data_IF_177152547854
#
_entry.id   IF_177152547854
#
_cell.length_a   1.000
_cell.length_b   1.000
_cell.length_c   1.000
_cell.angle_alpha   90.00
_cell.angle_beta   90.00
_cell.angle_gamma   90.00
#
_symmetry.space_group_name_H-M   'P 1'
#
loop_
_entity.id
_entity.type
_entity.pdbx_description
1 polymer ?
#
# COMPACT_ATOMS: atom_id res chain seq x y z
N UNK A 1 -0.53 -2.91 -23.63
CA UNK A 1 -0.33 -1.34 -22.81
C UNK A 1 -1.58 -1.10 -22.44
N UNK A 2 -2.70 -2.46 -22.14
CA UNK A 2 -3.86 -2.32 -21.86
C UNK A 2 -4.44 -1.71 -20.59
N UNK A 3 -3.53 -1.53 -19.96
CA UNK A 3 -4.00 -1.15 -18.41
C UNK A 3 -2.71 0.46 -17.98
N UNK A 4 -2.18 0.49 -18.90
CA UNK A 4 -1.47 1.36 -18.54
C UNK A 4 -2.15 2.98 -19.90
N UNK A 5 -1.94 2.60 -20.72
CA UNK A 5 -2.65 3.44 -21.81
C UNK A 5 -3.84 4.45 -21.22
N UNK A 6 -5.24 3.68 -20.81
CA UNK A 6 -6.62 3.48 -20.72
C UNK A 6 -6.45 4.38 -18.91
N UNK A 7 -5.26 4.04 -18.06
CA UNK A 7 -5.10 4.47 -16.46
C UNK A 7 -5.89 4.01 -16.11
N UNK A 8 -6.22 2.57 -16.03
CA UNK A 8 -6.72 1.46 -15.55
C UNK A 8 -5.78 1.16 -14.82
N UNK A 9 -4.28 1.34 -15.05
CA UNK A 9 -2.50 0.81 -13.67
C UNK A 9 -2.91 1.43 -12.64
N UNK A 10 -3.26 2.30 -12.57
CA UNK A 10 -4.07 3.19 -11.18
C UNK A 10 -4.57 2.28 -10.04
N UNK A 11 -5.59 1.74 -10.79
CA UNK A 11 -6.13 0.21 -9.61
C UNK A 11 -5.19 -0.57 -9.03
N UNK A 12 -4.03 -0.86 -9.56
CA UNK A 12 -3.15 -2.02 -9.30
C UNK A 12 -1.82 -1.08 -8.48
N UNK A 13 -1.50 -0.15 -9.52
CA UNK A 13 0.38 0.58 -8.79
C UNK A 13 -0.19 1.45 -7.33
N UNK A 14 -1.22 1.93 -7.13
CA UNK A 14 -1.01 2.60 -6.03
C UNK A 14 -1.52 1.88 -4.56
N UNK A 15 -2.45 0.60 -5.62
CA UNK A 15 -2.72 -0.49 -4.42
C UNK A 15 -0.99 -1.19 -3.84
N UNK A 16 -0.70 -1.69 -4.73
CA UNK A 16 0.98 -2.16 -4.49
C UNK A 16 2.02 -1.67 -3.85
N UNK A 17 1.84 -0.31 -4.53
CA UNK A 17 2.71 1.13 -3.63
C UNK A 17 2.33 0.46 -1.75
N UNK A 18 1.26 1.07 -1.59
CA UNK A 18 1.05 1.11 -0.19
C UNK A 18 1.49 -0.54 0.58
N UNK A 19 1.65 -1.74 -0.61
CA UNK A 19 1.96 -2.73 0.12
C UNK A 19 3.51 -3.30 0.59
N UNK A 20 4.05 -2.85 -0.75
CA UNK A 20 5.33 -2.82 -0.68
C UNK A 20 5.88 -1.76 -0.03
N UNK A 21 5.58 -0.54 -0.01
CA UNK A 21 5.78 0.39 1.41
C UNK A 21 5.69 0.59 2.84
N UNK A 22 4.75 -0.80 3.18
CA UNK A 22 4.89 -1.19 4.58
C UNK A 22 5.76 -1.64 4.76
N UNK A 23 5.80 -2.78 3.76
CA UNK A 23 6.99 -3.74 3.90
C UNK A 23 8.00 -3.27 4.06
N UNK A 24 8.22 -2.01 3.61
CA UNK A 24 9.75 -1.49 4.05
C UNK A 24 9.72 -0.91 5.52
N UNK A 25 8.51 -0.14 5.84
CA UNK A 25 8.06 0.23 7.29
C UNK A 25 8.48 -1.11 8.27
N UNK A 26 7.82 -2.01 8.18
CA UNK A 26 7.77 -3.28 8.94
C UNK A 26 9.33 -3.61 9.16
N UNK A 27 10.22 -4.15 7.98
CA UNK A 27 11.51 -4.84 7.92
C UNK A 27 12.72 -4.12 7.81
N UNK A 28 12.73 -2.78 7.45
CA UNK A 28 13.99 -2.17 7.30
C UNK A 28 13.85 -0.59 7.96
N UNK A 29 12.90 -0.16 7.81
CA UNK A 29 12.91 1.10 8.43
C UNK A 29 13.16 1.94 10.20
N UNK A 30 13.92 2.49 10.29
CA UNK A 30 14.23 3.34 11.36
C UNK A 30 13.04 3.88 12.10
N UNK A 31 12.84 3.70 13.65
CA UNK A 31 11.97 3.51 14.42
C UNK A 31 11.00 5.05 14.02
N UNK A 32 11.94 6.00 13.86
CA UNK A 32 11.28 7.24 13.65
C UNK A 32 10.56 7.69 12.45
N UNK A 33 10.78 6.90 10.91
CA UNK A 33 10.81 6.44 9.64
C UNK A 33 9.72 5.64 9.81
N UNK A 34 9.49 5.06 10.60
CA UNK A 34 8.21 3.92 10.63
C UNK A 34 7.25 4.49 11.17
N UNK A 35 7.07 4.94 12.10
CA UNK A 35 6.15 6.06 12.74
C UNK A 35 5.73 7.07 11.71
N UNK A 36 6.22 7.70 10.68
CA UNK A 36 5.87 8.99 9.83
C UNK A 36 5.59 8.13 8.67
N UNK A 37 5.96 6.90 8.23
CA UNK A 37 5.37 6.24 7.21
C UNK A 37 4.32 5.87 7.64
N UNK A 38 4.04 4.82 9.03
CA UNK A 38 2.48 4.53 9.12
C UNK A 38 1.35 5.72 9.35
N UNK A 39 1.19 7.09 9.84
CA UNK A 39 0.95 7.98 9.67
C UNK A 39 0.20 8.13 8.58
N UNK A 40 1.73 8.72 6.95
CA UNK A 40 0.90 8.13 5.98
C UNK A 40 0.11 7.67 4.68
N UNK A 41 1.00 6.22 5.32
CA UNK A 41 -0.09 5.17 5.23
C UNK A 41 -1.91 5.29 5.10
N UNK A 42 -2.01 5.88 6.57
CA UNK A 42 -3.35 6.03 6.90
C UNK A 42 -3.95 6.84 6.22
N UNK A 43 -3.01 7.89 5.90
CA UNK A 43 -3.87 9.29 5.46
C UNK A 43 -4.25 8.74 4.06
N UNK A 44 -2.94 8.38 3.07
CA UNK A 44 -2.90 7.80 1.57
C UNK A 44 -4.60 7.07 1.79
N UNK A 45 -5.04 5.81 2.32
CA UNK A 45 -6.21 4.96 2.16
C UNK A 45 -6.99 5.73 2.58
N UNK A 46 -6.90 6.96 3.27
CA UNK A 46 -8.45 7.52 3.68
C UNK A 46 -8.71 8.22 2.65
N UNK A 47 -7.70 8.56 1.51
CA UNK A 47 -8.10 9.50 0.13
C UNK A 47 -8.21 8.67 -1.14
N UNK A 48 -8.27 7.48 -0.88
CA UNK A 48 -8.47 6.71 -1.94
C UNK A 48 -9.78 6.10 -1.80
N UNK A 49 -10.22 6.01 -3.12
CA UNK A 49 -11.61 5.53 -3.44
C UNK A 49 -12.49 4.09 -3.04
N UNK A 50 -13.56 4.37 -2.30
CA UNK A 50 -13.95 3.04 -1.40
C UNK A 50 -13.34 1.60 -2.03
N UNK A 51 -13.42 1.23 -3.12
CA UNK A 51 -12.82 -0.03 -3.76
C UNK A 51 -11.69 -0.19 -3.94
N UNK A 52 -10.32 0.87 -3.78
CA UNK A 52 -8.96 0.73 -3.85
C UNK A 52 -8.56 0.62 -2.33
N UNK A 53 -9.20 1.52 -1.85
CA UNK A 53 -9.01 1.96 -0.31
C UNK A 53 -9.62 0.00 0.59
N UNK A 54 -10.42 -0.33 0.27
CA UNK A 54 -10.55 -1.87 0.34
C UNK A 54 -9.67 -3.41 0.26
N UNK A 55 -9.00 -3.30 -1.15
CA UNK A 55 -7.94 -3.68 -1.91
C UNK A 55 -6.68 -3.14 -1.25
N UNK A 56 -6.17 -2.42 -1.20
CA UNK A 56 -4.81 -1.45 -0.36
C UNK A 56 -4.51 -1.97 1.31
N UNK A 57 -6.24 -1.86 2.20
CA UNK A 57 -6.09 -2.20 3.40
C UNK A 57 -5.88 -3.32 3.75
N UNK A 58 -6.62 -4.51 3.05
CA UNK A 58 -6.35 -6.12 2.99
C UNK A 58 -4.65 -6.18 2.92
N UNK A 59 -4.15 -5.67 1.94
CA UNK A 59 -2.90 -6.32 1.22
C UNK A 59 -1.70 -5.46 2.97
N UNK A 60 -2.31 -3.96 3.30
CA UNK A 60 -1.67 -3.48 3.94
C UNK A 60 -1.62 -4.54 5.59
N UNK A 61 -2.86 -4.58 6.04
CA UNK A 61 -3.11 -5.38 7.27
C UNK A 61 -2.39 -6.89 6.97
N UNK A 62 -2.20 -7.37 5.39
CA UNK A 62 -1.53 -8.94 5.38
C UNK A 62 0.01 -8.96 5.59
N UNK A 63 0.43 -7.88 5.42
CA UNK A 63 1.99 -7.27 5.42
C UNK A 63 1.97 -7.06 6.93
N UNK A 64 1.58 -6.14 7.29
CA UNK A 64 1.06 -5.91 8.87
C UNK A 64 1.94 -7.74 10.15
N UNK A 65 0.59 -8.30 9.41
CA UNK A 65 0.94 -9.49 9.94
C UNK A 65 1.96 -10.45 10.09
N UNK A 66 3.01 -10.25 8.86
CA UNK A 66 4.29 -10.89 8.49
C UNK A 66 4.13 -11.15 7.51
N UNK A 67 3.22 -11.09 6.24
CA UNK A 67 3.26 -11.44 4.89
C UNK A 67 4.49 -10.70 4.34
N UNK A 68 4.83 -11.00 3.02
CA UNK A 68 6.00 -10.41 2.20
C UNK A 68 4.96 -10.80 0.62
N UNK A 69 6.00 -9.67 0.30
CA UNK A 69 5.85 -10.12 -1.69
C UNK A 69 4.27 -9.59 -1.70
N UNK A 70 3.64 -9.31 -1.36
CA UNK A 70 1.82 -9.00 -1.20
C UNK A 70 1.31 -8.08 -2.46
N UNK A 71 0.43 -8.20 -3.70
CA UNK A 71 0.35 -7.79 -4.57
C UNK A 71 -1.07 -8.18 -5.13
N UNK A 72 -1.55 -7.13 -6.10
CA UNK A 72 -2.91 -7.13 -7.07
C UNK A 72 -2.15 -7.31 -8.10
#
# INVERSE_FOLDING_TARGET
MDLAKPGLIKNYCDVNALSTFTEFLEHYASPGTKKTGDALVETVLNEMPPSRMKRAKALVEEVRAGGRDVYV
#
